data_IF_121261881787
#
_entry.id   IF_121261881787
#
_cell.length_a   1.000
_cell.length_b   1.000
_cell.length_c   1.000
_cell.angle_alpha   90.00
_cell.angle_beta   90.00
_cell.angle_gamma   90.00
#
_symmetry.space_group_name_H-M   'P 1'
#
loop_
_entity.id
_entity.type
_entity.pdbx_description
1 polymer ?
#
# COMPACT_ATOMS: atom_id res chain seq x y z
N UNK A 1 -0.35 1.21 -16.49
CA UNK A 1 0.45 1.38 -15.86
C UNK A 1 1.66 2.70 -15.27
N UNK A 2 2.03 2.62 -13.76
CA UNK A 2 2.46 3.96 -13.53
C UNK A 2 3.64 4.12 -13.86
N UNK A 3 4.28 4.67 -14.70
CA UNK A 3 5.70 5.02 -15.16
C UNK A 3 6.81 5.21 -13.71
N UNK A 4 8.04 4.29 -14.30
CA UNK A 4 8.60 4.37 -13.19
C UNK A 4 9.41 5.58 -12.26
N UNK A 5 9.07 6.63 -12.83
CA UNK A 5 9.95 8.27 -12.38
C UNK A 5 8.75 8.10 -10.91
N UNK A 6 7.05 8.14 -11.65
CA UNK A 6 6.37 8.72 -11.08
C UNK A 6 6.25 7.72 -9.79
N UNK A 7 6.48 6.50 -10.04
CA UNK A 7 6.13 5.57 -9.08
C UNK A 7 6.98 5.93 -7.99
N UNK A 8 8.39 6.24 -8.20
CA UNK A 8 9.32 6.69 -7.33
C UNK A 8 8.44 7.77 -6.42
N UNK A 9 8.16 8.55 -7.13
CA UNK A 9 7.24 9.92 -6.17
C UNK A 9 6.77 9.36 -5.51
N UNK A 10 5.75 8.83 -5.68
CA UNK A 10 4.35 7.66 -5.31
C UNK A 10 4.97 7.45 -3.93
N UNK A 11 5.75 6.75 -4.03
CA UNK A 11 6.75 6.03 -2.63
C UNK A 11 7.78 6.71 -1.47
N UNK A 12 7.91 7.77 -2.35
CA UNK A 12 8.41 8.90 -1.55
C UNK A 12 7.22 9.81 -0.42
N UNK A 13 6.16 9.69 -1.31
CA UNK A 13 4.98 10.58 -0.20
C UNK A 13 4.58 9.17 0.82
N UNK A 14 4.60 8.05 -0.02
CA UNK A 14 3.97 7.27 1.73
C UNK A 14 5.37 6.46 2.84
N UNK A 15 6.61 7.23 2.19
CA UNK A 15 7.58 6.29 2.60
C UNK A 15 7.51 6.50 4.43
N UNK A 16 6.96 7.86 4.81
CA UNK A 16 7.26 8.32 6.31
C UNK A 16 5.91 8.15 6.99
N UNK A 17 4.84 7.60 6.05
CA UNK A 17 3.45 7.56 6.72
C UNK A 17 3.30 5.86 7.17
N UNK A 18 2.93 6.49 8.69
CA UNK A 18 2.16 4.78 9.29
C UNK A 18 1.00 4.80 9.15
N UNK A 19 0.28 3.32 9.25
CA UNK A 19 -1.03 3.00 9.47
C UNK A 19 -0.99 2.52 10.40
N UNK A 20 -2.32 2.15 11.03
CA UNK A 20 -3.04 1.40 11.73
C UNK A 20 -3.93 0.23 10.58
N UNK A 21 -4.25 -1.18 10.58
CA UNK A 21 -4.71 -1.62 9.70
C UNK A 21 -6.32 -1.88 10.73
N UNK A 22 -7.51 -1.35 9.99
CA UNK A 22 -9.16 -1.32 10.15
C UNK A 22 -9.20 -2.58 10.35
N UNK A 23 -9.11 -4.08 10.11
CA UNK A 23 -9.68 -5.39 10.39
C UNK A 23 -8.56 -6.55 10.77
N UNK A 24 -8.67 -7.38 10.33
CA UNK A 24 -7.63 -8.44 10.29
C UNK A 24 -7.39 -8.97 8.56
N UNK A 25 -6.18 -8.76 8.64
CA UNK A 25 -5.79 -9.00 6.68
C UNK A 25 -5.03 -10.12 6.71
N UNK A 26 -5.57 -10.76 5.82
CA UNK A 26 -4.89 -11.68 4.88
C UNK A 26 -3.84 -11.59 3.69
N UNK A 27 -2.47 -10.87 4.15
CA UNK A 27 -1.47 -10.18 3.61
C UNK A 27 -0.63 -11.38 2.78
N UNK A 28 -0.53 -12.84 2.82
CA UNK A 28 0.16 -13.86 2.30
C UNK A 28 -0.52 -15.19 2.29
N UNK A 29 -0.50 -16.41 1.73
CA UNK A 29 -0.90 -17.36 2.04
C UNK A 29 -1.28 -18.14 3.73
N UNK A 30 0.15 -17.82 4.31
CA UNK A 30 0.99 -18.30 5.58
C UNK A 30 0.39 -17.22 6.35
N UNK A 31 0.26 -15.85 6.46
CA UNK A 31 1.01 -14.87 7.23
C UNK A 31 -0.92 -13.90 7.09
N UNK A 32 -1.17 -13.61 8.53
CA UNK A 32 -2.40 -12.08 8.49
C UNK A 32 -2.05 -11.21 9.66
N UNK A 33 -1.98 -10.06 8.98
CA UNK A 33 -1.74 -8.94 10.03
C UNK A 33 -3.20 -8.91 11.00
N UNK A 34 -3.31 -8.68 12.20
CA UNK A 34 -3.65 -8.49 13.47
C UNK A 34 -4.61 -6.64 12.78
N UNK A 35 -5.82 -6.92 13.18
CA UNK A 35 -6.45 -5.61 13.11
C UNK A 35 -5.79 -4.87 14.78
N UNK A 36 -5.24 -3.66 13.92
CA UNK A 36 -4.61 -2.62 14.98
C UNK A 36 -3.61 -2.83 14.62
N UNK A 37 -2.47 -3.29 14.32
CA UNK A 37 -1.30 -3.61 13.92
C UNK A 37 -0.47 -2.55 12.81
N UNK A 38 0.36 -1.68 13.34
CA UNK A 38 0.71 -0.61 12.71
C UNK A 38 1.72 -0.93 11.86
N UNK A 39 1.34 -0.60 10.81
CA UNK A 39 2.21 -1.12 8.99
C UNK A 39 2.64 -0.08 8.64
N UNK A 40 3.83 0.02 7.36
CA UNK A 40 3.96 0.70 6.30
C UNK A 40 3.62 -0.11 5.03
N UNK A 41 3.41 0.97 3.48
CA UNK A 41 3.08 0.54 2.49
C UNK A 41 4.08 0.60 1.84
N UNK A 42 4.07 -0.17 0.33
CA UNK A 42 5.37 0.13 -0.75
C UNK A 42 4.17 -0.33 -1.65
N UNK A 43 4.12 1.04 -2.85
CA UNK A 43 3.56 0.52 -4.10
C UNK A 43 4.83 -0.28 -5.43
N UNK A 44 3.89 -1.33 -5.58
CA UNK A 44 4.79 -1.89 -6.72
C UNK A 44 3.55 -1.57 -8.06
N UNK A 45 4.05 -1.02 -9.09
CA UNK A 45 3.35 -1.15 -10.44
C UNK A 45 3.75 -2.00 -11.49
N UNK A 46 2.96 -2.94 -12.50
CA UNK A 46 3.31 -4.32 -13.02
C UNK A 46 2.45 -2.96 -14.45
N UNK A 47 2.96 -3.76 -15.82
CA UNK A 47 2.06 -3.11 -17.07
C UNK A 47 0.52 -3.26 -16.32
N UNK A 48 0.15 -4.39 -15.91
CA UNK A 48 -1.16 -5.05 -15.42
C UNK A 48 -1.88 -4.50 -14.33
N UNK A 49 -1.17 -4.10 -12.90
CA UNK A 49 -1.66 -3.93 -11.97
C UNK A 49 -1.10 -2.57 -10.88
N UNK A 50 -1.72 -2.40 -10.24
CA UNK A 50 -1.05 -1.64 -9.39
C UNK A 50 -1.23 -2.54 -7.86
N UNK A 51 -0.43 -2.97 -7.02
CA UNK A 51 -0.05 -3.64 -5.73
C UNK A 51 0.29 -2.95 -4.71
N UNK A 52 -0.63 -2.47 -3.44
CA UNK A 52 -0.68 -1.87 -2.12
C UNK A 52 0.20 -2.90 -1.13
N UNK A 53 1.09 -3.16 -1.31
CA UNK A 53 2.02 -3.84 -0.25
C UNK A 53 1.92 -3.48 1.11
N UNK A 54 2.41 -4.44 2.37
CA UNK A 54 2.65 -4.05 3.69
C UNK A 54 3.41 -4.59 4.29
N UNK A 55 4.14 -3.57 5.42
CA UNK A 55 5.24 -4.34 6.23
C UNK A 55 4.85 -3.86 7.36
N UNK A 56 5.18 -4.48 8.98
CA UNK A 56 5.13 -4.42 10.24
C UNK A 56 6.27 -3.04 10.44
N UNK A 57 5.79 -1.83 10.63
CA UNK A 57 6.26 -0.38 10.98
C UNK A 57 7.16 -0.37 11.30
N UNK A 58 8.02 -1.36 12.09
CA UNK A 58 8.95 -1.78 13.24
C UNK A 58 10.24 -2.45 12.21
N UNK A 59 10.02 -3.22 11.08
CA UNK A 59 10.90 -3.64 10.13
C UNK A 59 11.51 -2.76 8.57
N UNK A 60 12.21 -3.14 8.09
CA UNK A 60 12.78 -2.77 6.71
C UNK A 60 11.75 -3.20 5.53
N UNK A 61 11.37 -2.36 4.63
CA UNK A 61 10.68 -2.39 2.85
C UNK A 61 10.87 -3.80 2.21
N UNK A 62 12.16 -4.52 2.67
CA UNK A 62 12.38 -6.12 1.86
C UNK A 62 11.07 -6.72 2.39
N UNK A 63 10.59 -6.47 3.98
CA UNK A 63 9.35 -7.35 4.28
C UNK A 63 8.29 -6.93 3.34
N UNK A 64 8.03 -6.51 2.65
CA UNK A 64 6.65 -5.99 1.85
C UNK A 64 6.86 -7.43 0.67
N UNK A 65 7.96 -7.77 0.62
CA UNK A 65 7.71 -8.94 -0.26
C UNK A 65 7.24 -10.26 -0.22
N UNK A 66 5.67 -10.38 -0.98
CA UNK A 66 4.94 -11.35 -0.63
C UNK A 66 3.96 -11.09 0.15
N UNK A 67 3.93 -9.98 0.50
CA UNK A 67 2.63 -9.40 1.48
C UNK A 67 1.94 -8.08 0.89
N UNK A 68 0.48 -8.85 0.18
CA UNK A 68 -0.20 -7.80 -0.36
C UNK A 68 -1.21 -7.53 0.38
N UNK A 69 -1.51 -5.96 0.50
CA UNK A 69 -2.80 -5.62 0.93
C UNK A 69 -3.66 -5.45 0.13
N UNK A 70 -3.57 -4.81 -0.87
CA UNK A 70 -4.79 -4.76 -1.75
C UNK A 70 -3.84 -4.66 -3.52
N UNK A 71 -4.51 -4.56 -4.68
CA UNK A 71 -4.47 -4.32 -5.60
C UNK A 71 -5.52 -3.50 -6.64
N UNK A 72 -5.60 -3.19 -7.76
CA UNK A 72 -5.99 -2.27 -8.63
C UNK A 72 -5.26 -2.95 -9.99
N UNK A 73 -6.73 -3.35 -10.86
CA UNK A 73 -6.06 -3.65 -12.46
C UNK A 73 -5.91 -2.67 -12.94
N UNK A 74 -5.30 -2.26 -14.09
CA UNK A 74 -5.07 -0.78 -14.74
C UNK A 74 -5.99 -0.74 -15.68
N UNK A 75 -6.61 -1.85 -16.24
CA UNK A 75 -7.62 -1.70 -17.67
C UNK A 75 -9.17 -1.21 -16.68
N UNK A 76 -9.53 -1.19 -15.14
CA UNK A 76 -10.39 -0.81 -14.51
C UNK A 76 -10.23 1.08 -14.71
N UNK A 77 -9.00 1.45 -15.25
CA UNK A 77 -8.81 2.78 -15.23
C UNK A 77 -8.82 3.26 -17.04
N UNK A 78 -9.96 3.26 -17.03
CA UNK A 78 -9.63 4.06 -18.32
C UNK A 78 -8.78 4.91 -19.46
N UNK A 79 -7.71 4.15 -19.58
CA UNK A 79 -6.78 4.94 -20.12
C UNK A 79 -6.96 5.77 -19.08
N UNK A 80 -6.42 6.41 -17.65
CA UNK A 80 -6.50 7.23 -17.06
C UNK A 80 -5.12 6.96 -16.47
N UNK A 81 -4.17 7.75 -16.26
CA UNK A 81 -3.28 7.38 -15.48
C UNK A 81 -3.38 7.44 -13.65
N UNK A 82 -3.10 6.48 -13.26
CA UNK A 82 -3.58 6.65 -11.69
C UNK A 82 -2.62 7.88 -10.85
N UNK A 83 -3.70 8.35 -10.07
CA UNK A 83 -3.11 9.54 -9.28
C UNK A 83 -3.51 8.91 -7.91
N UNK A 84 -2.46 9.94 -7.02
CA UNK A 84 -1.99 9.39 -5.50
C UNK A 84 -3.39 9.55 -4.78
N UNK A 85 -4.04 10.50 -5.36
CA UNK A 85 -5.50 10.66 -4.67
C UNK A 85 -6.54 9.21 -5.02
N UNK A 86 -6.51 8.22 -6.05
CA UNK A 86 -6.90 6.95 -6.02
C UNK A 86 -6.05 5.87 -5.08
N UNK A 87 -4.64 6.12 -5.35
CA UNK A 87 -4.39 5.10 -4.50
C UNK A 87 -4.46 5.64 -2.36
N UNK A 88 -4.80 6.48 -1.97
CA UNK A 88 -5.04 6.90 -0.88
C UNK A 88 -6.67 6.66 -0.55
N UNK A 89 -7.79 6.45 -1.40
CA UNK A 89 -8.88 6.09 -1.33
C UNK A 89 -8.86 4.67 -1.21
N UNK A 90 -8.01 3.64 -2.21
CA UNK A 90 -8.16 2.28 -1.78
C UNK A 90 -7.39 1.98 -0.43
N UNK A 91 -6.31 2.96 0.25
CA UNK A 91 -5.36 3.03 1.32
C UNK A 91 -6.23 2.73 2.75
N UNK A 92 -7.32 4.14 2.13
CA UNK A 92 -8.42 4.24 3.23
C UNK A 92 -8.86 3.34 3.34
N UNK A 93 -9.44 2.28 2.32
CA UNK A 93 -10.72 1.79 2.86
C UNK A 93 -9.70 0.22 3.30
N UNK A 94 -8.69 -0.03 4.21
CA UNK A 94 -7.92 -0.92 4.52
C UNK A 94 -7.34 -0.62 5.76
N UNK A 95 -6.89 0.46 5.66
CA UNK A 95 -5.84 1.48 6.61
C UNK A 95 -6.38 3.00 7.50
N UNK A 96 -6.03 2.96 8.40
CA UNK A 96 -5.84 4.62 9.13
C UNK A 96 -4.73 4.54 9.16
N UNK A 97 -4.57 6.21 9.12
CA UNK A 97 -3.10 6.64 9.24
C UNK A 97 -3.00 7.17 10.85
N UNK A 98 -1.58 6.53 10.95
CA UNK A 98 -1.23 6.61 12.17
C UNK A 98 -0.34 8.11 12.49
N UNK A 99 -0.99 8.97 13.18
CA UNK A 99 -0.47 10.18 13.17
C UNK A 99 -0.03 9.97 14.65
N UNK A 100 1.03 9.78 15.33
CA UNK A 100 1.96 9.89 16.34
C UNK A 100 1.52 11.08 16.89
N UNK A 101 0.44 11.10 18.44
CA UNK A 101 0.32 12.36 19.21
C UNK A 101 1.56 12.79 19.89
N UNK A 102 2.24 14.02 19.31
CA UNK A 102 3.34 14.94 20.35
C UNK A 102 2.61 14.61 21.45
#
# INVERSE_FOLDING_TARGET
MIKQDRLSDINTYYQDKVYALKKDTKVSPTETFKKGMLVRIYIESTPSLVKIKCFPADQKREHAIGRLLAYQVNDDFEKKSIKIEDLDRLIDNELTEYKKKK
#
